data_IF_746990628892
#
_entry.id   IF_746990628892
#
_cell.length_a   1.000
_cell.length_b   1.000
_cell.length_c   1.000
_cell.angle_alpha   90.00
_cell.angle_beta   90.00
_cell.angle_gamma   90.00
#
_symmetry.space_group_name_H-M   'P 1'
#
loop_
_entity.id
_entity.type
_entity.pdbx_description
1 polymer ?
#
# COMPACT_ATOMS: atom_id res chain seq x y z
N UNK A 1 -22.27 -18.33 3.00
CA UNK A 1 -22.01 -16.96 2.72
C UNK A 1 -20.20 -17.21 3.00
N UNK A 2 -19.41 -16.84 2.09
CA UNK A 2 -18.42 -16.67 2.97
C UNK A 2 -17.87 -15.57 3.92
N UNK A 3 -17.19 -15.84 4.69
CA UNK A 3 -17.01 -15.00 5.92
C UNK A 3 -15.73 -14.05 5.53
N UNK A 4 -15.87 -13.06 4.71
CA UNK A 4 -14.66 -12.29 4.32
C UNK A 4 -14.46 -11.20 6.31
N UNK A 5 -13.40 -11.15 6.16
CA UNK A 5 -12.54 -10.55 7.75
C UNK A 5 -12.00 -9.22 6.98
N UNK A 6 -12.75 -8.24 7.50
CA UNK A 6 -12.48 -6.85 7.00
C UNK A 6 -12.26 -6.10 8.24
N UNK A 7 -11.30 -5.80 7.82
CA UNK A 7 -10.17 -5.21 8.89
C UNK A 7 -10.72 -4.07 9.07
N UNK A 8 -11.24 -3.09 8.69
CA UNK A 8 -11.66 -1.78 8.16
C UNK A 8 -13.19 -1.31 8.26
N UNK A 9 -13.83 -2.15 9.46
CA UNK A 9 -14.98 -2.26 9.78
C UNK A 9 -15.57 -1.38 10.24
N UNK A 10 -15.09 -0.32 11.06
CA UNK A 10 -15.71 1.15 11.36
C UNK A 10 -15.79 2.05 9.89
N UNK A 11 -15.01 1.85 9.33
CA UNK A 11 -14.72 2.69 7.65
C UNK A 11 -16.19 2.23 6.86
N UNK A 12 -16.90 1.24 7.02
CA UNK A 12 -17.53 0.65 6.67
C UNK A 12 -19.03 1.38 7.05
N UNK A 13 -18.87 1.08 8.24
CA UNK A 13 -20.42 1.23 8.92
C UNK A 13 -20.97 3.20 8.67
N UNK A 14 -19.14 3.97 8.68
CA UNK A 14 -19.59 4.73 8.76
C UNK A 14 -19.71 5.54 7.13
N UNK A 15 -19.07 4.61 5.87
CA UNK A 15 -19.71 4.82 4.95
C UNK A 15 -21.58 4.48 4.67
N UNK A 16 -21.67 3.10 5.43
CA UNK A 16 -23.11 3.22 5.33
C UNK A 16 -24.23 3.83 5.95
N UNK A 17 -23.58 4.94 6.72
CA UNK A 17 -24.56 5.91 7.78
C UNK A 17 -24.44 6.79 6.47
N UNK A 18 -23.28 7.11 6.02
CA UNK A 18 -23.46 8.54 4.87
C UNK A 18 -24.16 8.19 4.03
N UNK A 19 -24.33 6.99 2.81
CA UNK A 19 -24.90 6.61 2.14
C UNK A 19 -26.49 6.44 2.54
N UNK A 20 -26.71 5.72 3.70
CA UNK A 20 -28.43 6.18 4.51
C UNK A 20 -29.12 7.33 4.63
N UNK A 21 -28.05 8.23 4.57
CA UNK A 21 -28.41 9.86 5.00
C UNK A 21 -29.03 10.46 4.15
N UNK A 22 -27.84 10.16 2.68
CA UNK A 22 -28.54 10.68 1.34
C UNK A 22 -28.79 10.04 0.87
N UNK A 23 -29.44 8.92 0.79
CA UNK A 23 -30.51 7.90 -0.02
C UNK A 23 -31.63 7.76 0.75
N UNK A 24 -31.67 8.34 1.97
CA UNK A 24 -33.02 8.36 2.82
C UNK A 24 -33.35 7.23 2.67
N UNK A 25 -32.77 6.05 2.22
CA UNK A 25 -33.35 4.46 2.88
C UNK A 25 -32.26 3.63 3.35
N UNK A 26 -32.91 2.89 4.30
CA UNK A 26 -32.02 2.17 5.12
C UNK A 26 -30.77 0.79 3.99
N UNK A 27 -29.51 0.90 3.60
CA UNK A 27 -28.36 0.57 2.50
C UNK A 27 -28.13 -0.85 4.31
N UNK A 28 -27.95 -1.91 3.12
CA UNK A 28 -27.66 -3.10 4.14
C UNK A 28 -26.03 -3.03 3.73
N UNK A 29 -25.30 -3.77 4.67
CA UNK A 29 -23.87 -3.66 4.77
C UNK A 29 -23.46 -4.68 3.35
N UNK A 30 -23.96 -5.42 3.13
CA UNK A 30 -23.83 -6.43 1.48
C UNK A 30 -24.17 -5.27 0.56
N UNK A 31 -25.32 -4.95 0.52
CA UNK A 31 -25.55 -4.13 -0.68
C UNK A 31 -24.30 -2.78 -0.60
N UNK A 32 -23.91 -2.43 0.70
CA UNK A 32 -22.38 -1.69 0.67
C UNK A 32 -21.72 -2.09 -0.33
N UNK A 33 -21.22 -3.29 -0.21
CA UNK A 33 -19.79 -3.90 -0.34
C UNK A 33 -19.99 -4.42 -2.28
N UNK A 34 -21.42 -4.66 -2.25
CA UNK A 34 -21.66 -4.77 -3.61
C UNK A 34 -21.50 -3.72 -4.50
N UNK A 35 -21.81 -2.22 -4.18
CA UNK A 35 -21.77 -1.28 -4.83
C UNK A 35 -20.11 -0.56 -4.98
N UNK A 36 -19.18 -0.84 -3.87
CA UNK A 36 -18.35 -0.96 -3.68
C UNK A 36 -17.40 -1.75 -4.67
N UNK A 37 -17.72 -2.86 -4.27
CA UNK A 37 -17.18 -3.63 -5.61
C UNK A 37 -16.79 -3.75 -6.99
N UNK A 38 -18.53 -2.62 -7.47
CA UNK A 38 -18.89 -2.25 -9.05
C UNK A 38 -18.02 -1.01 -9.16
N UNK A 39 -17.93 -0.14 -8.61
CA UNK A 39 -17.23 0.88 -8.19
C UNK A 39 -15.65 0.81 -8.59
N UNK A 40 -15.28 -0.21 -7.89
CA UNK A 40 -13.74 -0.35 -7.66
C UNK A 40 -13.54 -0.96 -8.95
N UNK A 41 -14.38 -2.12 -9.47
CA UNK A 41 -13.96 -2.64 -10.65
C UNK A 41 -14.41 -1.72 -11.87
N UNK A 42 -15.17 -0.52 -11.84
CA UNK A 42 -14.66 0.52 -12.59
C UNK A 42 -14.05 1.74 -12.81
N UNK A 43 -13.26 1.51 -11.49
CA UNK A 43 -12.03 2.71 -11.35
C UNK A 43 -10.71 1.53 -10.89
N UNK A 44 -10.04 0.55 -12.07
CA UNK A 44 -9.57 -0.79 -11.60
C UNK A 44 -8.31 0.19 -11.18
N UNK A 45 -7.66 0.77 -12.06
CA UNK A 45 -6.37 1.36 -11.97
C UNK A 45 -6.23 1.89 -10.46
N UNK A 46 -7.28 2.61 -9.95
CA UNK A 46 -7.35 3.58 -8.63
C UNK A 46 -7.11 1.95 -7.65
N UNK A 47 -7.74 1.33 -7.86
CA UNK A 47 -7.71 -0.13 -6.66
C UNK A 47 -6.11 -0.59 -6.76
N UNK A 48 -5.55 -0.35 -7.83
CA UNK A 48 -4.18 -1.60 -8.45
C UNK A 48 -3.23 -0.02 -7.73
N UNK A 49 -3.40 1.74 -7.85
CA UNK A 49 -2.59 2.42 -6.73
C UNK A 49 -2.78 1.78 -5.70
N UNK A 50 -4.20 2.01 -4.97
CA UNK A 50 -4.32 1.27 -3.64
C UNK A 50 -3.70 0.44 -3.10
N UNK A 51 -3.43 -0.43 -3.67
CA UNK A 51 -3.25 -2.18 -3.15
C UNK A 51 -1.79 -2.05 -3.05
N UNK A 52 -1.45 -1.91 -4.59
CA UNK A 52 0.04 -1.61 -4.89
C UNK A 52 1.00 -0.47 -4.37
N UNK A 53 1.84 -1.04 -3.36
CA UNK A 53 2.52 -0.61 -2.72
C UNK A 53 3.87 0.17 -3.44
N UNK A 54 3.93 -0.96 -4.73
CA UNK A 54 5.15 -0.47 -5.68
C UNK A 54 5.25 1.37 -5.94
N UNK A 55 6.34 1.49 -5.51
CA UNK A 55 6.65 3.14 -6.42
C UNK A 55 6.31 3.49 -8.00
N UNK A 56 5.87 4.10 -8.01
CA UNK A 56 5.31 4.65 -9.45
C UNK A 56 6.75 4.80 -10.01
N UNK A 57 7.14 3.80 -10.60
CA UNK A 57 7.97 4.63 -11.49
C UNK A 57 8.44 5.70 -12.51
N UNK A 58 8.22 6.85 -11.68
CA UNK A 58 7.69 8.57 -12.63
C UNK A 58 9.69 8.54 -13.22
N UNK A 59 9.57 9.64 -14.07
CA UNK A 59 10.91 9.47 -14.94
C UNK A 59 12.15 10.24 -14.11
N UNK A 60 11.38 11.04 -13.11
CA UNK A 60 11.96 11.96 -12.03
C UNK A 60 13.03 11.36 -10.97
N UNK A 61 11.93 9.84 -10.64
CA UNK A 61 12.33 8.52 -9.28
C UNK A 61 13.17 7.47 -9.94
N UNK A 62 13.24 7.38 -11.12
CA UNK A 62 14.07 6.55 -12.13
C UNK A 62 15.76 7.55 -12.31
N UNK A 63 15.35 8.52 -12.43
CA UNK A 63 16.38 9.42 -12.40
C UNK A 63 17.35 9.60 -11.00
N UNK A 64 16.47 9.94 -9.86
CA UNK A 64 17.26 9.88 -9.17
C UNK A 64 17.75 8.60 -8.65
N UNK A 65 17.20 7.63 -8.74
CA UNK A 65 17.47 6.11 -8.20
C UNK A 65 19.05 5.84 -9.28
N UNK A 66 19.03 6.33 -10.51
CA UNK A 66 20.20 6.27 -11.17
C UNK A 66 20.62 7.05 -10.70
N UNK A 67 21.20 8.65 -10.39
CA UNK A 67 22.08 9.33 -9.88
C UNK A 67 22.52 8.91 -8.74
N UNK A 68 21.91 8.64 -7.48
CA UNK A 68 22.14 7.37 -6.38
C UNK A 68 22.75 6.20 -6.63
N UNK A 69 22.98 5.56 -7.36
CA UNK A 69 23.59 4.20 -7.68
C UNK A 69 24.69 4.59 -8.40
N UNK A 70 24.68 5.74 -8.73
CA UNK A 70 26.23 5.84 -9.77
C UNK A 70 26.94 6.65 -8.72
N UNK A 71 26.55 7.47 -7.57
CA UNK A 71 27.44 7.46 -6.49
C UNK A 71 27.93 6.37 -5.50
N UNK A 72 26.98 5.40 -5.46
CA UNK A 72 27.29 4.58 -4.47
C UNK A 72 27.93 2.86 -5.50
N UNK A 73 28.12 4.08 -6.92
CA UNK A 73 28.80 2.45 -7.68
C UNK A 73 30.44 2.02 -7.50
N UNK A 74 31.67 3.07 -6.74
CA UNK A 74 32.35 2.63 -6.70
C UNK A 74 32.68 3.18 -4.81
N UNK A 75 31.69 2.70 -3.60
CA UNK A 75 31.91 2.53 -2.75
C UNK A 75 32.67 1.18 -2.32
N UNK A 76 33.70 1.08 -1.63
CA UNK A 76 34.57 -0.11 -0.97
C UNK A 76 34.12 -0.47 0.47
N UNK A 77 33.79 -1.88 0.18
CA UNK A 77 33.63 -2.44 1.57
C UNK A 77 34.16 -1.82 2.61
N UNK A 78 33.37 -1.22 3.88
CA UNK A 78 34.19 -1.13 4.81
C UNK A 78 33.82 -2.22 6.16
N UNK A 79 34.98 -2.53 6.30
CA UNK A 79 35.02 -4.05 7.39
C UNK A 79 34.94 -3.45 8.98
N UNK A 80 34.52 -2.31 9.16
CA UNK A 80 34.90 -1.50 10.67
C UNK A 80 33.38 -1.11 10.28
N UNK A 81 32.43 -1.32 9.41
CA UNK A 81 31.00 -1.17 9.64
C UNK A 81 30.36 -1.59 10.81
N UNK A 82 29.99 -0.46 11.76
CA UNK A 82 28.58 -1.10 12.76
C UNK A 82 27.06 -0.88 12.31
N UNK A 83 26.72 -2.10 12.80
CA UNK A 83 24.88 -2.02 11.96
C UNK A 83 24.03 -2.03 13.62
N UNK A 84 22.95 -1.43 13.10
CA UNK A 84 22.15 -1.92 14.23
C UNK A 84 21.22 -2.74 15.13
N UNK A 85 21.00 -3.85 13.88
CA UNK A 85 20.95 -5.27 14.62
C UNK A 85 21.91 -6.26 14.12
N UNK A 86 21.65 -6.99 15.43
CA UNK A 86 23.17 -7.89 15.71
C UNK A 86 23.05 -8.91 14.27
N UNK A 87 21.83 -9.31 13.77
CA UNK A 87 22.20 -10.46 12.44
C UNK A 87 22.60 -10.14 11.63
N UNK A 88 22.12 -8.56 11.15
CA UNK A 88 23.37 -8.07 10.15
C UNK A 88 24.85 -7.48 10.66
N UNK A 89 25.02 -7.37 11.53
CA UNK A 89 26.79 -7.22 12.03
C UNK A 89 27.06 -8.89 11.77
N UNK A 90 26.30 -10.18 12.16
CA UNK A 90 26.78 -11.30 11.97
C UNK A 90 26.97 -11.78 10.01
N UNK A 91 26.49 -11.36 9.58
CA UNK A 91 26.24 -11.19 7.90
C UNK A 91 27.36 -10.63 7.52
N UNK A 92 27.98 -9.37 7.67
CA UNK A 92 28.35 -8.35 7.15
C UNK A 92 29.83 -8.36 7.81
N UNK A 93 30.19 -8.75 9.37
CA UNK A 93 31.41 -8.31 9.73
C UNK A 93 32.17 -9.89 10.13
N UNK A 94 32.17 -10.80 9.30
CA UNK A 94 32.67 -11.92 9.32
C UNK A 94 34.20 -12.28 9.28
#
# INVERSE_FOLDING_TARGET
>A
MAVVKLNKKKELEQLQARLTLRLGRKITQQETLDYCVLLASQSFEKLVELVDKAPILTLENVNTFLEKRAKLSNVPYNPSAKFARKEDDDIYNL
#
